data_IF_832949455389
#
_entry.id   IF_832949455389
#
_cell.length_a   1.000
_cell.length_b   1.000
_cell.length_c   1.000
_cell.angle_alpha   90.00
_cell.angle_beta   90.00
_cell.angle_gamma   90.00
#
_symmetry.space_group_name_H-M   'P 1'
#
loop_
_entity.id
_entity.type
_entity.pdbx_description
1 polymer ?
#
# COMPACT_ATOMS: atom_id res chain seq x y z
N UNK A 1 -10.66 -3.59 6.97
CA UNK A 1 -9.53 -3.29 6.53
C UNK A 1 -8.76 -1.87 7.05
N UNK A 2 -7.68 -1.34 7.29
CA UNK A 2 -7.39 -0.18 7.88
C UNK A 2 -7.71 0.90 6.75
N UNK A 3 -8.02 2.20 7.29
CA UNK A 3 -7.80 3.34 6.46
C UNK A 3 -6.21 4.25 6.05
N UNK A 4 -6.29 3.64 4.76
CA UNK A 4 -4.49 4.11 4.44
C UNK A 4 -4.44 5.77 4.02
N UNK A 5 -3.45 6.54 4.30
CA UNK A 5 -2.75 7.43 3.63
C UNK A 5 -1.78 7.41 3.06
N UNK A 6 -1.15 7.51 1.95
CA UNK A 6 0.39 7.35 1.46
C UNK A 6 0.51 8.58 1.28
N UNK A 7 1.79 9.38 1.48
CA UNK A 7 2.33 10.29 1.30
C UNK A 7 3.74 10.13 0.57
N UNK A 8 3.93 10.70 -0.24
CA UNK A 8 5.19 10.46 -1.73
C UNK A 8 5.37 12.31 -2.23
N UNK A 9 6.87 12.10 -2.77
CA UNK A 9 7.37 13.45 -4.02
C UNK A 9 6.04 13.40 -4.48
N UNK A 10 5.67 14.21 -5.40
CA UNK A 10 4.84 14.08 -6.21
C UNK A 10 5.21 16.08 -7.17
N UNK A 11 5.33 16.03 -8.38
CA UNK A 11 6.17 16.87 -9.33
C UNK A 11 4.76 17.49 -10.24
N UNK A 12 4.84 19.18 -10.20
CA UNK A 12 4.00 19.57 -10.58
C UNK A 12 3.32 19.28 -12.21
N UNK A 13 2.44 18.57 -11.97
CA UNK A 13 1.52 18.13 -13.34
C UNK A 13 2.10 16.27 -13.21
N UNK A 14 2.65 15.76 -12.19
CA UNK A 14 2.89 14.08 -12.60
C UNK A 14 1.40 13.75 -12.31
N UNK A 15 0.99 12.53 -12.56
CA UNK A 15 -0.25 11.99 -12.33
C UNK A 15 0.10 11.22 -10.74
N UNK A 16 -0.36 10.67 -10.34
CA UNK A 16 -1.07 9.95 -8.82
C UNK A 16 -0.23 8.25 -8.97
N UNK A 17 -0.87 7.43 -10.58
CA UNK A 17 -0.12 6.79 -10.39
C UNK A 17 0.98 6.83 -10.98
N UNK A 18 1.97 7.48 -11.72
CA UNK A 18 3.55 7.97 -11.93
C UNK A 18 4.22 7.79 -10.69
N UNK A 19 3.14 8.62 -9.43
CA UNK A 19 4.12 9.37 -8.54
C UNK A 19 4.05 8.18 -7.02
N UNK A 20 2.85 7.04 -6.82
CA UNK A 20 2.58 5.88 -6.39
C UNK A 20 3.97 5.13 -6.65
N UNK A 21 4.03 4.63 -8.39
CA UNK A 21 4.84 4.21 -8.99
C UNK A 21 6.34 4.36 -8.89
N UNK A 22 6.95 5.46 -8.62
CA UNK A 22 7.96 6.06 -8.35
C UNK A 22 8.47 5.56 -6.75
N UNK A 23 7.16 5.81 -6.08
CA UNK A 23 7.82 5.24 -4.80
C UNK A 23 7.48 4.25 -3.78
N UNK A 24 6.90 3.22 -4.80
CA UNK A 24 6.83 1.85 -4.52
C UNK A 24 7.67 1.11 -5.70
N UNK A 25 8.39 1.93 -6.20
CA UNK A 25 9.78 1.41 -7.12
C UNK A 25 10.93 0.63 -6.03
N UNK A 26 10.72 -0.51 -5.46
CA UNK A 26 11.99 -0.95 -5.11
C UNK A 26 13.59 -0.64 -6.27
N UNK A 27 14.48 0.63 -5.77
CA UNK A 27 15.62 0.63 -5.95
C UNK A 27 16.39 -0.23 -5.64
N UNK A 28 16.09 -1.29 -6.14
CA UNK A 28 17.36 -2.74 -6.17
C UNK A 28 18.45 -2.42 -6.78
N UNK A 29 18.67 -1.10 -7.26
CA UNK A 29 20.30 -1.14 -7.11
C UNK A 29 20.89 -0.14 -5.93
N UNK A 30 20.26 0.40 -5.59
CA UNK A 30 20.70 2.10 -3.89
C UNK A 30 20.18 1.35 -2.94
N UNK A 31 20.78 0.95 -2.14
CA UNK A 31 21.05 0.16 -0.48
C UNK A 31 20.69 1.84 0.12
N UNK A 32 19.83 2.07 0.74
CA UNK A 32 19.79 3.35 1.41
C UNK A 32 21.15 3.84 2.02
N UNK A 33 22.10 4.57 1.47
CA UNK A 33 23.05 4.57 2.14
C UNK A 33 23.54 5.14 3.30
N UNK A 34 24.18 5.18 4.36
CA UNK A 34 24.59 5.79 6.02
C UNK A 34 24.20 7.30 5.88
N UNK A 35 24.52 8.32 4.82
CA UNK A 35 23.36 9.19 4.86
C UNK A 35 21.91 9.31 4.45
N UNK A 36 21.59 8.68 3.74
CA UNK A 36 19.86 8.57 3.40
C UNK A 36 19.53 8.03 4.96
N UNK A 37 19.97 7.07 5.47
CA UNK A 37 19.33 6.30 6.89
C UNK A 37 19.83 7.31 8.19
N UNK A 38 20.67 8.06 7.88
CA UNK A 38 20.63 9.57 8.77
C UNK A 38 19.78 10.91 8.55
N UNK A 39 19.28 11.04 7.35
CA UNK A 39 18.76 11.99 7.48
C UNK A 39 17.19 11.55 7.30
N UNK A 40 16.53 10.18 6.79
CA UNK A 40 15.28 9.48 7.12
C UNK A 40 15.40 9.70 8.68
N UNK A 41 15.94 9.10 9.68
CA UNK A 41 15.88 8.76 10.82
C UNK A 41 16.03 9.97 11.28
N UNK A 42 16.73 11.19 11.16
CA UNK A 42 16.33 12.89 11.66
C UNK A 42 15.10 13.28 11.34
N UNK A 43 15.23 13.31 10.21
CA UNK A 43 13.35 13.31 10.00
C UNK A 43 12.40 12.88 10.51
N UNK A 44 12.18 11.82 10.58
CA UNK A 44 11.62 10.64 11.71
C UNK A 44 11.24 11.30 12.98
N UNK A 45 12.34 11.46 13.79
CA UNK A 45 12.76 12.06 14.84
C UNK A 45 12.14 13.63 14.94
N UNK A 46 12.08 14.38 13.67
CA UNK A 46 11.36 15.49 14.02
C UNK A 46 9.63 15.40 14.25
N UNK A 47 9.13 14.29 13.19
CA UNK A 47 8.02 13.86 12.80
C UNK A 47 7.07 13.58 14.21
N UNK A 48 7.84 12.41 14.56
CA UNK A 48 7.74 11.75 16.17
C UNK A 48 7.26 12.52 17.26
N UNK A 49 8.69 13.92 17.30
CA UNK A 49 8.07 15.17 18.67
C UNK A 49 7.26 15.67 18.40
N UNK A 50 6.75 16.34 17.11
CA UNK A 50 5.26 16.82 16.91
C UNK A 50 4.15 16.15 16.86
N UNK A 51 4.09 14.49 16.60
CA UNK A 51 2.98 13.87 16.88
C UNK A 51 3.15 13.35 18.69
N UNK A 52 3.88 13.66 19.42
CA UNK A 52 4.05 13.66 20.73
C UNK A 52 3.47 14.19 21.27
N UNK A 53 3.03 15.67 20.23
CA UNK A 53 2.04 17.09 20.76
C UNK A 53 0.73 16.86 20.17
N UNK A 54 0.42 16.06 20.07
CA UNK A 54 -1.18 16.08 18.83
C UNK A 54 -1.91 14.61 18.99
N UNK A 55 -0.82 13.34 19.54
CA UNK A 55 -1.71 12.19 19.48
C UNK A 55 -1.90 11.79 20.84
N UNK A 56 -3.40 11.11 21.12
CA UNK A 56 -3.64 10.63 22.54
C UNK A 56 -3.07 9.83 23.46
N UNK A 57 -2.06 9.58 23.80
CA UNK A 57 -1.86 8.42 24.92
C UNK A 57 -0.31 8.43 25.08
N UNK A 58 0.25 7.21 25.42
CA UNK A 58 1.65 6.58 25.55
C UNK A 58 1.98 6.75 23.68
N UNK A 59 2.89 6.56 23.40
CA UNK A 59 3.61 6.56 21.75
C UNK A 59 4.47 5.52 21.73
N UNK A 60 4.13 4.04 21.12
CA UNK A 60 5.72 3.24 21.11
C UNK A 60 6.16 3.85 19.55
N UNK A 61 7.40 3.28 19.35
CA UNK A 61 8.31 3.93 18.41
C UNK A 61 9.72 3.28 18.13
N UNK A 62 9.69 3.05 16.73
CA UNK A 62 11.18 2.24 16.61
C UNK A 62 11.61 2.97 15.46
N UNK A 63 13.14 2.64 15.14
CA UNK A 63 13.68 3.47 14.12
C UNK A 63 15.22 2.86 13.83
N UNK A 64 14.87 2.92 12.42
CA UNK A 64 16.14 2.14 11.87
C UNK A 64 17.76 2.33 12.81
N UNK A 65 18.03 1.12 13.35
CA UNK A 65 19.71 1.08 13.18
C UNK A 65 20.78 0.51 12.66
N UNK A 66 20.45 0.06 11.55
CA UNK A 66 21.56 -0.61 10.23
C UNK A 66 20.81 -0.27 8.69
N UNK A 67 21.43 0.04 7.75
CA UNK A 67 21.51 0.37 6.60
C UNK A 67 20.83 -0.68 5.64
N UNK A 68 19.82 -0.56 4.75
CA UNK A 68 19.46 -1.58 3.82
C UNK A 68 17.65 -2.08 4.24
N UNK A 69 17.26 -1.45 5.25
CA UNK A 69 16.21 -1.77 5.60
C UNK A 69 15.06 -0.78 5.14
N UNK A 70 14.11 -1.04 4.00
CA UNK A 70 13.08 0.13 4.01
C UNK A 70 12.17 1.50 4.86
N UNK A 71 12.56 1.09 5.70
CA UNK A 71 11.51 1.47 7.04
C UNK A 71 12.71 2.53 7.63
N UNK A 72 12.86 3.87 7.78
CA UNK A 72 13.37 4.98 8.59
C UNK A 72 12.93 5.05 10.10
N UNK A 73 11.85 4.51 9.83
CA UNK A 73 10.77 4.89 11.82
C UNK A 73 9.31 4.10 11.47
N UNK A 74 8.81 4.04 12.65
CA UNK A 74 7.45 3.46 12.74
C UNK A 74 7.20 3.82 13.90
N UNK A 75 6.14 5.09 14.30
CA UNK A 75 5.18 5.34 15.56
C UNK A 75 3.80 4.92 15.55
N UNK A 76 3.60 3.92 16.71
CA UNK A 76 2.22 3.54 16.74
C UNK A 76 1.62 4.43 18.12
N UNK A 77 0.45 4.69 17.87
CA UNK A 77 -0.52 5.25 18.83
C UNK A 77 -1.52 4.08 19.56
N UNK A 78 -1.07 2.51 20.06
CA UNK A 78 -2.10 1.69 20.68
C UNK A 78 -3.65 2.42 21.11
N UNK A 79 -4.17 3.31 21.64
CA UNK A 79 -4.93 3.75 22.19
C UNK A 79 -6.22 4.39 21.37
N UNK A 80 -5.55 4.76 20.00
CA UNK A 80 -6.46 5.82 18.86
C UNK A 80 -6.48 4.70 17.72
N UNK A 81 -5.28 3.73 17.39
CA UNK A 81 -5.10 2.60 16.23
C UNK A 81 -4.64 3.79 15.03
N UNK A 82 -3.80 4.67 15.42
CA UNK A 82 -2.91 5.82 14.44
C UNK A 82 -1.61 4.59 14.50
N UNK A 83 -0.95 4.47 13.35
CA UNK A 83 0.20 4.26 12.90
C UNK A 83 0.91 4.83 11.98
N UNK A 84 2.04 5.62 11.92
CA UNK A 84 2.88 6.54 11.34
C UNK A 84 4.34 5.80 10.36
N UNK A 85 4.54 5.31 9.38
CA UNK A 85 5.32 4.93 8.97
C UNK A 85 6.24 6.01 7.96
N UNK A 86 7.66 6.13 8.08
CA UNK A 86 8.77 6.80 7.15
C UNK A 86 9.59 5.85 6.04
N UNK A 87 9.22 5.24 4.70
CA UNK A 87 10.05 5.37 4.05
C UNK A 87 11.17 5.56 2.99
N UNK A 88 12.24 5.09 2.45
CA UNK A 88 12.77 5.71 1.60
C UNK A 88 11.62 6.44 0.43
N UNK A 89 11.65 7.38 -0.46
CA UNK A 89 10.71 7.92 -1.13
C UNK A 89 9.39 7.88 -0.42
N UNK A 90 8.75 7.60 0.55
CA UNK A 90 7.47 7.28 1.01
C UNK A 90 7.17 7.66 2.19
N UNK A 91 6.24 7.90 2.80
CA UNK A 91 5.21 7.60 4.06
C UNK A 91 4.01 7.26 4.15
N UNK A 92 3.37 6.67 5.13
CA UNK A 92 1.86 6.07 5.26
C UNK A 92 1.65 6.81 6.74
N UNK A 93 0.41 6.75 7.13
CA UNK A 93 -0.60 7.43 7.88
C UNK A 93 -1.70 6.42 7.90
N UNK A 94 -1.43 5.54 8.96
CA UNK A 94 -2.68 4.39 9.20
C UNK A 94 -4.41 4.41 10.01
N UNK A 95 -4.99 4.06 9.95
CA UNK A 95 -6.47 3.69 10.90
C UNK A 95 -6.17 2.37 10.91
N UNK A 96 -5.88 1.86 12.21
CA UNK A 96 -6.45 0.57 12.48
C UNK A 96 -8.12 -0.08 12.48
N UNK A 97 -8.53 -0.94 12.38
CA UNK A 97 -9.74 -0.82 12.88
C UNK A 97 -9.95 -1.48 14.35
N UNK A 98 -10.85 -0.88 15.41
CA UNK A 98 -11.64 -1.24 16.26
C UNK A 98 -12.69 -2.64 15.73
N UNK A 99 -12.71 -3.53 16.93
CA UNK A 99 -13.38 -4.69 16.45
C UNK A 99 -15.16 -3.88 16.69
N UNK A 100 -15.42 -4.33 15.63
CA UNK A 100 -17.12 -3.95 15.37
C UNK A 100 -18.20 -4.45 16.04
N UNK A 101 -18.10 -4.63 17.21
CA UNK A 101 -18.99 -5.57 18.22
C UNK A 101 -18.87 -5.19 19.58
N UNK A 102 -17.73 -4.61 20.07
CA UNK A 102 -17.99 -4.23 21.36
C UNK A 102 -18.92 -2.84 21.89
N UNK A 103 -19.89 -2.99 22.85
CA UNK A 103 -20.69 -2.71 23.76
C UNK A 103 -19.82 -1.25 24.47
N UNK A 104 -20.03 -0.03 24.29
CA UNK A 104 -19.55 1.09 24.82
C UNK A 104 -19.57 0.78 26.34
N UNK A 105 -18.39 0.06 26.58
CA UNK A 105 -18.40 0.25 28.07
C UNK A 105 -17.51 1.70 28.87
N UNK A 106 -17.71 2.14 29.96
CA UNK A 106 -17.32 3.53 30.52
C UNK A 106 -15.66 3.48 30.71
N UNK A 107 -15.10 2.39 29.93
CA UNK A 107 -13.40 2.17 29.60
C UNK A 107 -13.53 2.17 27.61
N UNK A 108 -14.76 2.76 27.17
CA UNK A 108 -14.76 3.34 25.84
C UNK A 108 -13.59 3.97 25.20
N UNK A 109 -12.80 3.52 24.74
CA UNK A 109 -11.58 3.64 23.97
C UNK A 109 -11.81 5.16 23.29
N UNK A 110 -10.53 6.12 22.89
CA UNK A 110 -11.03 7.67 22.31
C UNK A 110 -12.07 7.86 21.06
N UNK A 111 -13.02 8.73 21.40
CA UNK A 111 -14.09 9.12 20.50
C UNK A 111 -13.51 9.10 18.93
N UNK A 112 -14.78 8.26 18.28
CA UNK A 112 -14.33 8.20 16.42
C UNK A 112 -13.79 9.49 16.04
N UNK A 113 -14.93 10.74 16.49
CA UNK A 113 -14.43 12.57 15.53
C UNK A 113 -12.67 12.83 16.47
N UNK A 114 -12.47 12.56 17.28
CA UNK A 114 -11.27 12.64 17.89
C UNK A 114 -9.91 11.55 17.40
N UNK A 115 -10.57 10.62 17.22
CA UNK A 115 -9.49 9.74 16.49
C UNK A 115 -9.25 9.91 14.69
N UNK A 116 -10.12 10.31 13.98
CA UNK A 116 -10.34 10.67 12.37
C UNK A 116 -9.44 12.39 12.68
N UNK A 117 -9.70 13.54 13.97
CA UNK A 117 -8.80 14.52 13.94
C UNK A 117 -7.37 14.19 14.20
N UNK A 118 -7.34 13.76 15.20
CA UNK A 118 -5.83 12.80 15.45
C UNK A 118 -4.95 12.91 14.64
N UNK A 119 -5.63 11.61 13.43
CA UNK A 119 -5.07 11.39 12.56
C UNK A 119 -4.77 12.11 11.40
N UNK A 120 -5.95 13.07 11.03
CA UNK A 120 -5.58 14.70 10.16
C UNK A 120 -4.93 15.02 10.59
N UNK A 121 -4.25 15.86 11.62
CA UNK A 121 -3.17 16.35 12.39
C UNK A 121 -1.93 15.46 12.09
N UNK A 122 -1.98 13.91 12.05
CA UNK A 122 -0.74 13.48 11.74
C UNK A 122 -0.38 13.48 10.68
N UNK A 123 -1.44 12.80 9.28
CA UNK A 123 -1.16 13.67 8.07
C UNK A 123 -0.51 14.84 7.83
N UNK A 124 -1.03 15.79 8.37
CA UNK A 124 -0.52 17.05 8.12
C UNK A 124 1.29 17.42 8.60
N UNK A 125 1.12 16.76 9.82
CA UNK A 125 2.82 16.80 10.58
C UNK A 125 3.71 16.10 8.94
N UNK A 126 3.25 14.69 8.79
CA UNK A 126 4.22 13.89 7.66
C UNK A 126 4.24 14.61 6.69
N UNK A 127 3.42 15.31 6.53
CA UNK A 127 3.25 16.40 4.87
C UNK A 127 4.26 17.44 5.22
N UNK A 128 3.81 17.98 6.43
CA UNK A 128 5.13 19.27 6.53
C UNK A 128 6.29 19.12 6.95
N UNK A 129 6.70 18.09 7.33
CA UNK A 129 8.24 17.67 8.05
C UNK A 129 9.34 17.06 6.42
N UNK A 130 8.29 16.36 5.83
CA UNK A 130 8.45 15.44 4.01
C UNK A 130 8.43 16.07 3.04
N UNK A 131 7.42 17.22 3.11
CA UNK A 131 7.20 18.27 1.61
C UNK A 131 6.45 17.44 0.88
N UNK A 132 5.68 16.12 1.36
CA UNK A 132 5.44 14.93 0.14
C UNK A 132 3.78 15.28 0.51
N UNK A 133 3.03 14.90 -0.69
CA UNK A 133 1.90 15.53 -1.01
C UNK A 133 0.73 14.02 -0.53
N UNK A 134 -0.16 14.16 0.39
CA UNK A 134 -0.90 13.00 0.66
C UNK A 134 -2.28 12.20 -0.06
N UNK A 135 -2.41 11.33 -0.54
CA UNK A 135 -2.91 10.15 -1.51
C UNK A 135 -4.10 9.65 -0.22
N UNK A 136 -5.30 9.41 -0.97
CA UNK A 136 -6.29 9.00 -0.18
C UNK A 136 -6.69 7.67 -0.85
N UNK A 137 -6.46 5.97 -0.60
CA UNK A 137 -6.73 5.12 -1.28
C UNK A 137 -8.53 4.58 -1.36
N UNK A 138 -9.04 4.86 -0.43
CA UNK A 138 -10.15 4.82 -0.40
C UNK A 138 -11.17 5.77 -0.96
N UNK A 139 -10.61 6.82 -1.30
CA UNK A 139 -11.47 7.88 -3.23
C UNK A 139 -10.64 8.32 -3.94
N UNK A 140 -9.30 7.23 -4.18
CA UNK A 140 -8.83 7.49 -5.39
C UNK A 140 -7.89 8.80 -5.75
N UNK A 141 -8.35 9.55 -5.14
CA UNK A 141 -7.91 11.38 -4.97
C UNK A 141 -6.49 11.58 -3.70
N UNK A 142 -6.57 13.25 -4.42
CA UNK A 142 -5.69 13.19 -2.68
C UNK A 142 -5.78 13.94 -1.83
N UNK A 143 -5.80 13.58 -0.78
CA UNK A 143 -6.21 13.38 0.52
C UNK A 143 -7.15 15.21 0.97
N UNK A 144 -8.22 15.44 1.52
CA UNK A 144 -9.10 16.87 1.04
C UNK A 144 -8.48 17.06 2.37
N UNK A 145 -8.17 16.02 3.46
CA UNK A 145 -8.40 16.52 5.19
C UNK A 145 -9.77 15.27 5.45
N UNK A 146 -10.69 15.04 5.18
CA UNK A 146 -11.21 14.62 5.51
C UNK A 146 -11.55 12.60 5.16
N UNK A 147 -11.61 12.16 6.31
CA UNK A 147 -11.81 10.48 6.23
C UNK A 147 -12.89 9.93 5.68
N UNK A 148 -12.86 9.46 4.91
CA UNK A 148 -14.41 8.81 4.64
C UNK A 148 -14.98 7.45 4.96
N UNK A 149 -15.66 7.75 6.16
CA UNK A 149 -16.20 6.47 6.48
C UNK A 149 -17.86 5.82 6.03
N UNK A 150 -17.25 4.25 5.42
CA UNK A 150 -18.37 3.74 5.09
C UNK A 150 -18.81 3.57 3.66
N UNK A 151 -18.06 4.20 2.86
CA UNK A 151 -17.73 3.53 1.29
C UNK A 151 -17.03 2.35 1.56
N UNK A 152 -18.39 0.96 1.06
CA UNK A 152 -17.72 0.08 0.76
C UNK A 152 -16.87 -0.22 -0.63
N UNK A 153 -15.80 -0.39 -0.62
CA UNK A 153 -15.27 -0.55 -1.90
C UNK A 153 -15.88 -1.32 -3.04
N UNK A 154 -16.47 -0.39 -4.25
CA UNK A 154 -17.29 -0.76 -5.05
C UNK A 154 -16.80 -2.24 -5.69
N UNK A 155 -17.01 -3.19 -4.92
CA UNK A 155 -16.58 -4.76 -5.95
C UNK A 155 -16.44 -4.65 -7.22
N UNK A 156 -15.90 -4.45 -8.30
CA UNK A 156 -15.92 -4.10 -9.49
C UNK A 156 -16.71 -5.15 -10.28
N UNK A 157 -18.09 -4.91 -10.74
CA UNK A 157 -19.20 -5.26 -11.10
C UNK A 157 -19.44 -6.34 -11.79
N UNK A 158 -18.74 -7.96 -11.12
CA UNK A 158 -18.45 -9.19 -11.89
C UNK A 158 -19.08 -9.01 -13.05
N UNK A 159 -18.62 -8.90 -14.57
CA UNK A 159 -19.38 -8.43 -15.85
C UNK A 159 -20.65 -10.06 -16.37
N UNK A 160 -21.78 -9.28 -15.78
CA UNK A 160 -23.01 -10.47 -15.52
C UNK A 160 -22.50 -11.96 -16.78
N UNK A 161 -22.27 -12.97 -16.94
CA UNK A 161 -22.08 -13.55 -17.37
C UNK A 161 -23.40 -14.38 -18.11
N UNK A 162 -23.50 -14.18 -19.12
CA UNK A 162 -24.86 -14.87 -19.77
C UNK A 162 -24.37 -16.10 -20.12
N UNK A 163 -24.68 -17.12 -19.59
CA UNK A 163 -24.45 -18.68 -19.66
C UNK A 163 -24.96 -18.62 -21.08
N UNK A 164 -24.43 -19.12 -22.04
CA UNK A 164 -25.12 -19.38 -23.65
C UNK A 164 -25.60 -20.95 -23.33
N UNK A 165 -26.79 -21.49 -23.04
CA UNK A 165 -27.30 -22.71 -23.17
C UNK A 165 -28.58 -22.87 -23.10
N UNK A 166 -29.15 -22.94 -24.22
CA UNK A 166 -30.36 -23.89 -24.41
C UNK A 166 -30.89 -24.05 -25.88
N UNK A 167 -31.63 -25.46 -26.42
CA UNK A 167 -31.56 -24.87 -27.88
C UNK A 167 -32.94 -24.88 -28.28
N UNK A 168 -33.28 -24.25 -29.21
CA UNK A 168 -33.95 -23.93 -30.20
C UNK A 168 -34.57 -24.98 -30.75
N UNK A 169 -35.88 -24.82 -31.71
CA UNK A 169 -36.26 -25.53 -32.96
C UNK A 169 -36.63 -24.36 -34.29
N UNK A 170 -35.61 -25.08 -34.70
CA UNK A 170 -36.11 -24.97 -36.54
C UNK A 170 -36.56 -23.76 -37.79
N UNK A 171 -35.87 -23.66 -38.54
CA UNK A 171 -35.86 -22.75 -40.08
C UNK A 171 -37.39 -22.69 -40.61
N UNK A 172 -37.66 -21.78 -41.15
CA UNK A 172 -37.49 -21.88 -42.48
C UNK A 172 -37.00 -20.23 -43.08
N UNK A 173 -35.69 -20.39 -44.33
CA UNK A 173 -35.53 -20.47 -45.36
C UNK A 173 -35.92 -19.43 -46.61
N UNK A 174 -34.52 -18.67 -46.89
CA UNK A 174 -34.64 -17.66 -48.09
C UNK A 174 -32.94 -17.27 -47.65
N UNK A 175 -32.45 -16.49 -48.46
CA UNK A 175 -31.88 -17.51 -49.79
C UNK A 175 -31.13 -16.15 -50.33
N UNK A 176 -29.81 -16.24 -51.28
CA UNK A 176 -28.44 -14.93 -51.29
C UNK A 176 -28.03 -14.03 -50.45
N UNK A 177 -27.24 -13.56 -50.47
CA UNK A 177 -25.88 -14.02 -51.96
C UNK A 177 -24.48 -13.20 -51.36
N UNK A 178 -23.54 -14.39 -52.08
CA UNK A 178 -22.50 -13.77 -52.22
C UNK A 178 -21.11 -13.36 -51.19
N UNK A 179 -19.65 -13.76 -51.00
CA UNK A 179 -18.80 -12.76 -50.52
C UNK A 179 -17.81 -11.97 -51.73
N UNK A 180 -16.80 -11.76 -51.23
CA UNK A 180 -15.59 -11.44 -50.46
C UNK A 180 -14.72 -10.76 -49.97
N UNK A 181 -13.35 -10.50 -49.46
CA UNK A 181 -12.06 -11.56 -49.39
C UNK A 181 -10.99 -11.02 -48.59
N UNK A 182 -10.34 -11.83 -48.22
CA UNK A 182 -8.66 -11.12 -47.41
C UNK A 182 -8.80 -10.53 -46.56
N UNK A 183 -7.42 -10.18 -45.84
CA UNK A 183 -6.19 -11.12 -45.43
C UNK A 183 -5.87 -11.04 -43.68
N UNK A 184 -5.29 -11.90 -43.42
CA UNK A 184 -4.31 -12.68 -43.28
C UNK A 184 -3.29 -12.20 -42.69
N UNK A 185 -2.43 -12.27 -41.74
CA UNK A 185 -1.14 -12.62 -41.00
C UNK A 185 -0.97 -12.73 -39.47
N UNK A 186 0.23 -12.96 -38.64
CA UNK A 186 0.47 -14.70 -38.55
C UNK A 186 1.59 -14.65 -36.96
N UNK A 187 1.68 -15.28 -36.78
CA UNK A 187 2.54 -15.36 -35.70
C UNK A 187 1.27 -16.02 -34.13
N UNK A 188 1.25 -16.76 -32.83
CA UNK A 188 2.93 -17.75 -32.66
C UNK A 188 4.22 -17.33 -32.29
N UNK A 189 5.17 -18.01 -32.08
CA UNK A 189 4.36 -18.93 -30.94
C UNK A 189 6.01 -18.73 -29.42
N UNK A 190 6.01 -19.33 -28.62
CA UNK A 190 5.52 -20.27 -27.50
C UNK A 190 5.57 -20.05 -26.22
N UNK A 191 4.91 -21.02 -25.65
CA UNK A 191 5.52 -21.20 -24.42
C UNK A 191 6.39 -21.71 -23.99
N UNK A 192 6.66 -21.71 -22.69
CA UNK A 192 8.18 -22.49 -21.67
C UNK A 192 7.93 -21.37 -20.67
N UNK A 193 7.50 -22.52 -19.38
CA UNK A 193 7.75 -23.23 -18.26
C UNK A 193 8.99 -22.90 -17.52
N UNK A 194 8.69 -22.22 -16.44
CA UNK A 194 8.95 -22.10 -14.99
C UNK A 194 10.23 -23.14 -14.52
N UNK A 195 11.68 -23.10 -14.26
CA UNK A 195 12.66 -23.94 -13.49
C UNK A 195 12.04 -24.01 -11.90
N UNK A 196 12.27 -24.99 -11.35
CA UNK A 196 11.91 -24.95 -10.09
C UNK A 196 13.36 -24.82 -9.60
N UNK A 197 13.73 -24.37 -8.02
CA UNK A 197 15.39 -24.22 -7.40
C UNK A 197 14.85 -25.77 -6.81
N UNK A 198 16.38 -26.37 -7.06
CA UNK A 198 16.54 -27.12 -6.10
C UNK A 198 17.34 -27.00 -4.87
N UNK A 199 16.99 -27.86 -3.51
CA UNK A 199 17.57 -27.59 -2.14
C UNK A 199 19.19 -27.87 -2.14
N UNK A 200 19.62 -26.86 -1.57
CA UNK A 200 21.34 -27.42 -1.68
C UNK A 200 21.70 -28.35 -0.40
N UNK A 201 22.68 -29.14 -0.40
CA UNK A 201 23.30 -30.48 0.43
C UNK A 201 23.68 -29.56 1.76
N UNK A 202 23.15 -30.49 2.65
CA UNK A 202 24.16 -29.74 4.35
C UNK A 202 25.28 -30.53 4.13
N UNK A 203 26.40 -29.25 4.77
CA UNK A 203 28.11 -29.54 4.94
C UNK A 203 27.78 -29.36 6.27
N UNK A 204 28.49 -30.84 6.99
CA UNK A 204 28.98 -30.55 8.43
C UNK A 204 30.49 -30.07 8.87
N UNK A 205 30.83 -29.87 9.95
CA UNK A 205 31.80 -28.72 10.52
C UNK A 205 33.28 -29.87 10.78
N UNK A 206 33.84 -29.24 10.51
CA UNK A 206 35.52 -29.98 11.04
C UNK A 206 35.71 -30.34 12.37
N UNK A 207 36.10 -31.07 12.77
CA UNK A 207 36.06 -31.18 14.31
C UNK A 207 37.36 -30.86 15.04
N UNK A 208 37.59 -30.41 16.53
CA UNK A 208 38.38 -30.30 17.21
C UNK A 208 39.46 -31.23 17.38
N UNK A 209 40.60 -30.93 17.24
CA UNK A 209 41.85 -31.59 17.24
C UNK A 209 42.33 -30.62 18.98
N UNK A 210 43.13 -31.16 19.76
CA UNK A 210 43.34 -30.58 20.96
C UNK A 210 44.82 -30.62 20.97
N UNK A 211 45.59 -30.06 21.93
CA UNK A 211 47.19 -29.96 22.94
C UNK A 211 46.30 -29.98 23.93
#
# INVERSE_FOLDING_TARGET
>A
MSYDITLCPRDAGQSWEDALAAADAEDSGREADEQALTEGVETFRRIETRLREVLSGELETWVAEETGGDVYGELTAPRTGIQVELFDGSAAVSLGERETGEEPSEDSGPDRAQVLEEARRAVGIVAAETGYQPFDHQTEEPFDGTFREGAPRAEPAEARQVRPGSPGPRRPRSRGGTPPACAAVAGSTSCSAWPSPSSPPTGSPPGRAGC
#
